data_IF_977190748029
#
_entry.id   IF_977190748029
#
_cell.length_a   1.000
_cell.length_b   1.000
_cell.length_c   1.000
_cell.angle_alpha   90.00
_cell.angle_beta   90.00
_cell.angle_gamma   90.00
#
_symmetry.space_group_name_H-M   'P 1'
#
loop_
_entity.id
_entity.type
_entity.pdbx_description
1 polymer ?
#
# COMPACT_ATOMS: atom_id res chain seq x y z
N UNK A 1 7.78 15.22 5.81
CA UNK A 1 6.72 14.85 5.36
C UNK A 1 6.37 14.33 4.15
N UNK A 2 5.82 13.15 3.34
CA UNK A 2 5.75 12.52 1.95
C UNK A 2 5.05 13.58 1.61
N UNK A 3 5.86 13.57 0.22
CA UNK A 3 4.89 14.37 -0.86
C UNK A 3 3.87 13.34 -1.23
N UNK A 4 2.54 14.23 -1.21
CA UNK A 4 1.25 13.48 -1.63
C UNK A 4 0.75 14.30 -2.63
N UNK A 5 1.71 15.29 -3.66
CA UNK A 5 1.05 16.21 -4.27
C UNK A 5 0.73 15.55 -5.85
N UNK A 6 0.87 13.94 -6.39
CA UNK A 6 0.36 12.84 -7.00
C UNK A 6 -0.71 12.16 -6.59
N UNK A 7 -1.64 12.79 -5.40
CA UNK A 7 -2.54 12.07 -5.19
C UNK A 7 -3.65 12.90 -4.29
N UNK A 8 -5.46 12.93 -4.68
CA UNK A 8 -6.07 13.41 -4.19
C UNK A 8 -7.06 12.74 -3.65
N UNK A 9 -8.14 13.34 -2.77
CA UNK A 9 -9.11 12.29 -1.84
C UNK A 9 -10.49 12.39 -2.85
N UNK A 10 -11.01 10.99 -3.69
CA UNK A 10 -12.15 11.25 -4.51
C UNK A 10 -12.42 10.28 -5.07
N UNK A 11 -12.76 9.76 -6.03
CA UNK A 11 -13.38 8.62 -6.68
C UNK A 11 -14.14 7.54 -5.96
N UNK A 12 -14.81 6.60 -6.15
CA UNK A 12 -15.40 5.78 -5.79
C UNK A 12 -14.81 4.90 -4.54
N UNK A 13 -13.30 4.88 -4.68
CA UNK A 13 -12.68 4.11 -3.41
C UNK A 13 -11.59 4.77 -2.87
N UNK A 14 -11.86 6.57 -2.76
CA UNK A 14 -10.95 7.31 -1.44
C UNK A 14 -10.29 8.04 -2.06
N UNK A 15 -8.99 7.71 -2.65
CA UNK A 15 -7.98 8.06 -3.57
C UNK A 15 -7.88 8.45 -4.96
N UNK A 16 -7.64 8.95 -5.81
CA UNK A 16 -7.33 8.72 -7.31
C UNK A 16 -5.74 9.53 -7.50
N UNK A 17 -5.20 9.22 -8.33
CA UNK A 17 -3.37 9.81 -8.64
C UNK A 17 -4.05 10.82 -9.39
N UNK A 18 -3.58 11.49 -9.33
CA UNK A 18 -3.59 12.96 -10.35
C UNK A 18 -1.82 12.86 -11.41
N UNK A 19 -0.94 12.41 -10.81
CA UNK A 19 0.00 11.97 -11.27
C UNK A 19 0.66 10.37 -11.56
N UNK A 20 1.60 10.53 -12.80
CA UNK A 20 1.88 8.75 -12.87
C UNK A 20 2.97 8.74 -11.47
N UNK A 21 2.78 7.67 -11.03
CA UNK A 21 3.45 6.88 -9.81
C UNK A 21 4.44 5.70 -10.37
N UNK A 22 6.12 6.07 -10.36
CA UNK A 22 6.70 5.18 -10.54
C UNK A 22 7.58 4.08 -9.34
N UNK A 23 7.18 2.79 -9.49
CA UNK A 23 8.24 2.23 -8.08
C UNK A 23 8.45 0.81 -8.59
N UNK A 24 9.99 0.97 -8.14
CA UNK A 24 10.84 -0.15 -8.64
C UNK A 24 10.24 -1.56 -7.60
N UNK A 25 9.95 -2.49 -8.08
CA UNK A 25 9.81 -3.95 -7.63
C UNK A 25 10.44 -4.78 -6.71
N UNK A 26 11.83 -4.56 -6.93
CA UNK A 26 12.59 -5.93 -6.32
C UNK A 26 14.06 -4.67 -5.34
N UNK A 27 14.48 -4.10 -6.28
CA UNK A 27 15.01 -3.26 -5.14
C UNK A 27 15.10 -2.03 -5.87
N UNK A 28 15.91 -1.00 -4.89
CA UNK A 28 15.75 0.82 -5.70
C UNK A 28 16.83 0.52 -6.63
N UNK A 29 15.96 1.16 -8.00
CA UNK A 29 16.62 1.45 -8.98
C UNK A 29 16.65 -0.10 -9.52
N UNK A 30 15.70 -1.03 -9.46
CA UNK A 30 15.77 -2.55 -10.35
C UNK A 30 14.83 -1.84 -11.71
N UNK A 31 15.35 -2.77 -13.07
CA UNK A 31 14.67 -2.45 -14.03
C UNK A 31 13.78 -2.50 -14.30
N UNK A 32 13.26 -3.22 -13.15
CA UNK A 32 11.30 -3.57 -13.13
C UNK A 32 11.04 -2.43 -12.40
N UNK A 33 10.56 -1.86 -13.20
CA UNK A 33 9.25 -0.55 -12.60
C UNK A 33 8.08 -0.63 -13.25
N UNK A 34 7.22 -0.66 -11.83
CA UNK A 34 5.86 -0.02 -11.82
C UNK A 34 5.56 1.18 -12.17
N UNK A 35 4.62 1.11 -13.48
CA UNK A 35 4.65 2.59 -13.95
C UNK A 35 2.95 2.38 -13.34
N UNK A 36 2.08 3.29 -12.41
CA UNK A 36 1.12 3.44 -12.10
C UNK A 36 0.06 4.79 -12.96
N UNK A 37 -0.19 4.89 -13.88
CA UNK A 37 -0.96 6.00 -14.68
C UNK A 37 -1.85 7.04 -13.60
N UNK A 38 -1.87 8.68 -14.27
CA UNK A 38 -2.74 8.92 -13.45
C UNK A 38 -4.38 8.61 -14.01
N UNK A 39 -5.28 9.08 -12.48
CA UNK A 39 -6.60 8.65 -12.74
C UNK A 39 -6.87 7.37 -11.96
N UNK A 40 -5.81 6.49 -11.83
CA UNK A 40 -6.14 5.43 -10.62
C UNK A 40 -6.45 5.58 -9.26
N UNK A 41 -7.94 5.01 -9.06
CA UNK A 41 -7.80 5.30 -7.95
C UNK A 41 -7.69 3.75 -7.16
N UNK A 42 -7.36 4.34 -5.78
CA UNK A 42 -7.23 3.51 -4.82
C UNK A 42 -7.89 3.04 -3.24
N UNK A 43 -7.72 2.48 -2.46
CA UNK A 43 -8.24 2.74 -1.36
C UNK A 43 -7.26 2.07 0.21
N UNK A 44 -6.91 3.52 0.73
CA UNK A 44 -5.91 2.96 2.47
C UNK A 44 -6.71 1.87 2.71
N UNK A 45 -7.00 0.84 3.14
CA UNK A 45 -7.52 -0.12 4.45
C UNK A 45 -7.18 -0.22 5.32
N UNK A 46 -8.05 0.60 6.30
CA UNK A 46 -7.94 0.16 7.59
C UNK A 46 -9.00 -0.01 8.50
N UNK A 47 -8.66 -1.50 8.89
CA UNK A 47 -10.02 -1.80 9.59
C UNK A 47 -10.82 -0.86 10.59
N UNK A 48 -11.79 -0.83 10.46
CA UNK A 48 -12.59 0.07 11.60
C UNK A 48 -11.77 0.51 12.90
N UNK A 49 -12.04 -0.83 13.98
CA UNK A 49 -10.95 -1.10 14.80
C UNK A 49 -9.91 -0.93 15.04
N UNK A 50 -9.19 -0.66 14.08
CA UNK A 50 -7.30 0.07 14.44
C UNK A 50 -7.31 1.55 14.09
N UNK A 51 -8.53 1.68 13.03
CA UNK A 51 -8.48 3.32 12.71
C UNK A 51 -8.07 4.38 13.72
N UNK A 52 -8.14 4.15 15.03
CA UNK A 52 -7.98 5.00 16.36
C UNK A 52 -5.89 5.17 16.55
N UNK A 53 -5.36 4.09 15.97
CA UNK A 53 -3.85 3.81 15.97
C UNK A 53 -3.15 4.21 14.48
N UNK A 54 -4.43 3.52 13.35
CA UNK A 54 -3.59 3.55 11.78
C UNK A 54 -4.89 4.57 11.21
N UNK A 55 -4.17 5.62 10.90
CA UNK A 55 -5.12 6.80 10.38
C UNK A 55 -5.46 6.05 8.48
N UNK A 56 -6.35 6.29 7.76
CA UNK A 56 -6.32 5.34 6.61
C UNK A 56 -5.80 6.76 5.71
N UNK A 57 -5.94 8.37 6.10
CA UNK A 57 -5.30 9.15 5.64
C UNK A 57 -4.02 9.38 6.01
N UNK A 58 -3.31 8.79 6.34
CA UNK A 58 -2.00 8.92 6.66
C UNK A 58 -0.71 9.00 5.73
N UNK A 59 -0.77 10.62 5.40
CA UNK A 59 0.70 10.37 4.24
C UNK A 59 1.34 9.46 3.50
N UNK A 60 2.14 8.80 4.39
CA UNK A 60 3.11 7.73 4.73
C UNK A 60 2.91 6.25 4.23
N UNK A 61 1.57 6.20 4.45
CA UNK A 61 0.59 4.42 3.82
C UNK A 61 0.28 5.11 2.85
N UNK A 62 -0.14 6.28 2.13
CA UNK A 62 -1.13 6.47 1.10
C UNK A 62 0.30 5.64 -0.53
N UNK A 63 1.20 6.05 -0.81
CA UNK A 63 1.99 5.54 -1.98
C UNK A 63 2.13 3.74 -1.61
N UNK A 64 2.33 3.22 -0.47
CA UNK A 64 2.26 2.14 -0.11
C UNK A 64 1.05 1.25 -0.37
N UNK A 65 -0.35 1.82 0.03
CA UNK A 65 -1.70 1.67 -0.57
C UNK A 65 -1.89 1.12 -1.98
N UNK A 66 -1.50 2.30 -2.53
CA UNK A 66 -1.39 2.91 -4.27
C UNK A 66 -0.77 1.08 -4.72
N UNK A 67 0.37 0.87 -4.59
CA UNK A 67 1.40 0.08 -5.08
C UNK A 67 0.73 -1.29 -4.67
N UNK A 68 0.28 -1.73 -3.56
CA UNK A 68 -0.35 -2.88 -2.72
C UNK A 68 -1.91 -3.24 -3.81
N UNK A 69 -2.25 -2.38 -3.36
CA UNK A 69 -3.84 -2.44 -4.44
C UNK A 69 -3.56 -2.57 -6.07
N UNK A 70 -2.83 -2.07 -6.42
CA UNK A 70 -2.56 -1.95 -7.96
C UNK A 70 -1.20 -3.65 -8.17
N UNK A 71 -0.84 -3.77 -7.21
CA UNK A 71 0.05 -5.26 -7.44
C UNK A 71 -1.17 -6.47 -7.48
N UNK A 72 -2.35 -6.38 -6.07
CA UNK A 72 -3.22 -7.44 -6.17
C UNK A 72 -4.20 -7.05 -7.43
N UNK A 73 -4.86 -6.05 -7.80
CA UNK A 73 -5.49 -6.20 -9.01
C UNK A 73 -4.64 -6.39 -10.63
N UNK A 74 -3.40 -6.10 -10.33
CA UNK A 74 -2.95 -6.80 -11.55
C UNK A 74 -2.19 -8.54 -11.40
N UNK A 75 -3.22 -9.02 -10.46
CA UNK A 75 -2.81 -10.43 -9.83
C UNK A 75 -1.41 -10.94 -9.74
N UNK A 76 -0.21 -10.02 -8.82
CA UNK A 76 0.45 -10.68 -7.99
C UNK A 76 0.10 -10.76 -6.77
N UNK A 77 0.79 -12.29 -6.71
CA UNK A 77 0.13 -12.80 -4.64
C UNK A 77 0.62 -11.68 -3.53
N UNK A 78 -0.48 -12.20 -2.85
CA UNK A 78 -0.81 -11.22 -1.52
C UNK A 78 0.22 -11.07 -0.69
N UNK A 79 1.36 -12.29 -1.20
CA UNK A 79 2.71 -12.15 -0.38
C UNK A 79 3.48 -10.87 -0.85
N UNK A 80 3.69 -11.37 -2.59
CA UNK A 80 4.12 -10.19 -3.03
C UNK A 80 4.05 -8.02 -3.22
N UNK A 81 2.80 -8.19 -3.11
CA UNK A 81 1.81 -7.28 -3.08
C UNK A 81 2.21 -6.62 -1.14
N UNK A 82 2.06 -7.22 -0.20
CA UNK A 82 2.18 -7.00 1.34
C UNK A 82 3.99 -6.78 1.22
N UNK A 83 4.87 -6.94 1.06
CA UNK A 83 6.14 -7.00 1.05
C UNK A 83 6.48 -6.10 0.22
N UNK A 84 5.81 -5.11 -0.88
CA UNK A 84 5.77 -4.28 -1.55
C UNK A 84 5.47 -2.72 -1.18
N UNK A 85 4.22 -3.14 0.08
CA UNK A 85 3.32 -2.48 0.83
C UNK A 85 4.55 -1.77 1.57
N UNK A 86 5.26 -2.88 2.59
CA UNK A 86 6.28 -2.74 3.48
C UNK A 86 7.61 -1.66 3.03
N UNK A 87 7.46 -1.86 1.71
CA UNK A 87 9.10 -1.43 1.04
C UNK A 87 9.06 -0.46 0.90
N UNK A 88 7.45 0.14 0.37
CA UNK A 88 6.80 1.47 0.00
C UNK A 88 6.83 2.03 1.45
N UNK A 89 6.28 1.63 2.01
CA UNK A 89 6.27 2.64 3.82
C UNK A 89 7.41 3.15 4.01
N UNK A 90 8.28 1.66 4.12
CA UNK A 90 9.67 2.46 4.33
C UNK A 90 10.49 3.66 3.62
N UNK A 91 10.62 3.64 2.29
CA UNK A 91 10.88 4.51 1.89
C UNK A 91 10.00 5.88 1.82
N UNK A 92 8.93 6.22 2.40
CA UNK A 92 7.98 7.16 2.75
C UNK A 92 8.50 8.04 4.43
N UNK A 93 9.69 7.28 4.47
CA UNK A 93 9.93 7.35 5.83
C UNK A 93 8.60 6.95 7.35
N UNK A 94 8.29 6.03 7.10
CA UNK A 94 6.89 5.61 7.60
C UNK A 94 7.80 5.03 9.06
N UNK A 95 7.08 5.08 10.34
CA UNK A 95 7.31 4.36 11.41
C UNK A 95 8.17 3.09 11.51
N UNK A 96 8.93 2.58 11.82
CA UNK A 96 9.49 1.65 11.63
C UNK A 96 8.70 0.70 12.83
N UNK A 97 8.55 0.57 13.19
CA UNK A 97 7.87 -0.17 14.01
C UNK A 97 6.16 -0.56 14.13
N UNK A 98 5.46 1.08 13.97
CA UNK A 98 4.47 0.97 13.30
C UNK A 98 3.86 -0.01 11.89
N UNK A 99 4.94 0.23 10.94
CA UNK A 99 4.85 -0.32 9.80
C UNK A 99 5.29 -1.82 9.76
N UNK A 100 5.66 -2.55 10.63
CA UNK A 100 6.34 -3.31 10.56
C UNK A 100 5.22 -4.55 11.81
N UNK A 101 4.62 -3.66 12.71
CA UNK A 101 2.72 -4.28 13.39
C UNK A 101 2.26 -4.48 12.37
N UNK A 102 1.82 -3.43 11.11
CA UNK A 102 1.00 -3.13 10.63
C UNK A 102 1.26 -4.54 9.26
N UNK A 103 2.19 -4.64 9.16
CA UNK A 103 2.60 -5.86 7.56
C UNK A 103 2.74 -6.97 8.35
N UNK A 104 2.64 -7.26 9.59
CA UNK A 104 2.58 -8.62 10.26
C UNK A 104 1.22 -8.92 10.15
N UNK A 105 0.25 -7.91 10.85
CA UNK A 105 -0.92 -8.08 11.06
C UNK A 105 -1.54 -8.26 9.44
N UNK A 106 -1.00 -8.19 8.75
CA UNK A 106 -1.27 -8.55 7.28
C UNK A 106 -0.97 -9.94 6.72
N UNK A 107 -0.14 -10.66 7.64
CA UNK A 107 0.43 -11.93 7.32
C UNK A 107 -0.46 -12.72 7.67
N UNK A 108 -0.45 -12.42 8.95
CA UNK A 108 -0.87 -13.10 9.89
C UNK A 108 -2.24 -13.30 9.74
N UNK A 109 -3.57 -12.40 9.36
CA UNK A 109 -4.72 -12.38 8.71
C UNK A 109 -4.38 -13.41 7.77
N UNK A 110 -3.74 -13.10 6.37
CA UNK A 110 -3.79 -14.04 5.64
C UNK A 110 -3.33 -15.79 5.89
N UNK A 111 -2.81 -16.06 6.85
CA UNK A 111 -2.38 -17.34 7.40
C UNK A 111 -3.24 -17.69 8.04
N UNK A 112 -4.38 -16.83 8.85
CA UNK A 112 -5.23 -17.43 9.50
C UNK A 112 -6.23 -17.73 8.80
N UNK A 113 -6.45 -16.81 7.56
CA UNK A 113 -7.72 -17.01 6.49
C UNK A 113 -7.73 -18.73 5.84
N UNK A 114 -6.77 -18.70 5.72
CA UNK A 114 -5.86 -20.04 4.81
C UNK A 114 -5.80 -21.02 5.59
N UNK A 115 -5.40 -20.93 6.99
CA UNK A 115 -5.75 -22.22 8.04
C UNK A 115 -7.23 -22.57 7.91
N UNK A 116 -8.16 -21.27 8.03
CA UNK A 116 -9.82 -21.71 8.26
C UNK A 116 -10.17 -22.31 7.64
N UNK A 117 -9.71 -22.71 6.15
CA UNK A 117 -9.99 -23.38 4.60
C UNK A 117 -11.48 -22.80 4.17
N UNK A 118 -11.46 -20.81 4.18
CA UNK A 118 -11.95 -20.10 3.14
C UNK A 118 -11.24 -19.47 2.37
#
# INVERSE_FOLDING_TARGET
MPDVSWCEKGGARGYVTTRAVFWSLMWKGSPYVLEIPPGREFESSVPRALRWVWSPDDPQYLKAALIHDTLLESGSRWIEADSQWFAAALSEDAPRVKTALAWSAMILRRLFLWCLRR
#
